data_IF_128122526786
#
_entry.id   IF_128122526786
#
_cell.length_a   1.000
_cell.length_b   1.000
_cell.length_c   1.000
_cell.angle_alpha   90.00
_cell.angle_beta   90.00
_cell.angle_gamma   90.00
#
_symmetry.space_group_name_H-M   'P 1'
#
loop_
_entity.id
_entity.type
_entity.pdbx_description
1 polymer ?
#
# COMPACT_ATOMS: atom_id res chain seq x y z
N UNK A 1 -15.02 6.30 -14.11
CA UNK A 1 -15.14 4.87 -13.79
C UNK A 1 -13.37 4.89 -13.92
N UNK A 2 -13.56 4.12 -12.22
CA UNK A 2 -12.32 3.54 -12.29
C UNK A 2 -12.06 2.07 -13.29
N UNK A 3 -11.13 1.64 -13.95
CA UNK A 3 -11.36 0.12 -14.71
C UNK A 3 -11.04 -1.04 -13.58
N UNK A 4 -11.84 -1.99 -13.74
CA UNK A 4 -11.43 -2.73 -12.81
C UNK A 4 -10.28 -3.53 -13.04
N UNK A 5 -9.39 -3.70 -14.48
CA UNK A 5 -8.44 -4.20 -14.53
C UNK A 5 -7.33 -3.33 -13.79
N UNK A 6 -7.43 -1.91 -13.66
CA UNK A 6 -6.46 -1.47 -12.93
C UNK A 6 -6.72 -1.04 -11.31
N UNK A 7 -7.52 -1.28 -11.01
CA UNK A 7 -7.92 -1.76 -9.70
C UNK A 7 -7.12 -2.94 -9.36
N UNK A 8 -7.72 -4.33 -9.65
CA UNK A 8 -6.82 -5.60 -9.45
C UNK A 8 -5.61 -5.86 -10.22
N UNK A 9 -4.71 -4.60 -10.70
CA UNK A 9 -3.43 -4.71 -11.63
C UNK A 9 -2.97 -4.00 -9.89
N UNK A 10 -3.57 -2.87 -9.24
CA UNK A 10 -3.24 -2.07 -8.07
C UNK A 10 -3.35 -3.76 -6.82
N UNK A 11 -3.63 -3.88 -7.09
CA UNK A 11 -4.44 -5.18 -5.67
C UNK A 11 -3.48 -6.60 -5.62
N UNK A 12 -2.94 -6.95 -6.81
CA UNK A 12 -2.21 -7.98 -7.70
C UNK A 12 -0.88 -7.76 -6.91
N UNK A 13 -0.33 -6.72 -5.89
CA UNK A 13 1.46 -6.74 -5.38
C UNK A 13 0.83 -7.33 -4.33
N UNK A 14 1.61 -7.96 -3.58
CA UNK A 14 1.65 -8.43 -2.07
C UNK A 14 1.63 -6.92 -1.29
N UNK A 15 3.00 -6.02 -1.59
CA UNK A 15 3.26 -5.02 -0.46
C UNK A 15 1.65 -4.16 -0.22
N UNK A 16 1.59 -4.06 -1.77
CA UNK A 16 0.12 -3.09 -1.92
C UNK A 16 -1.29 -4.12 -0.77
N UNK A 17 -0.96 -5.14 -0.93
CA UNK A 17 -2.23 -6.00 -0.04
C UNK A 17 -1.90 -5.72 1.67
N UNK A 18 -0.43 -5.73 1.71
CA UNK A 18 -0.03 -5.68 2.93
C UNK A 18 0.03 -4.48 3.71
N UNK A 19 -0.07 -3.17 2.68
CA UNK A 19 -0.97 -2.39 2.83
C UNK A 19 -1.96 -2.03 3.25
N UNK A 20 -2.62 -2.23 2.30
CA UNK A 20 -4.57 -2.52 2.48
C UNK A 20 -4.69 -2.90 4.06
N UNK A 21 -4.05 -4.05 4.01
CA UNK A 21 -4.12 -4.59 5.49
C UNK A 21 -3.84 -4.14 7.02
N UNK A 22 -3.03 -3.50 6.85
CA UNK A 22 -2.76 -2.41 7.78
C UNK A 22 -3.51 -1.03 8.02
N UNK A 23 -3.87 -0.60 6.83
CA UNK A 23 -4.51 0.64 6.97
C UNK A 23 -6.45 0.16 7.20
N UNK A 24 -6.53 -1.21 7.14
CA UNK A 24 -7.98 -1.79 7.39
C UNK A 24 -8.35 -1.60 8.84
N UNK A 25 -6.99 -1.78 9.44
CA UNK A 25 -7.38 -1.77 11.44
C UNK A 25 -7.51 0.00 11.72
N UNK A 26 -6.57 0.58 11.05
CA UNK A 26 -6.78 2.19 11.33
C UNK A 26 -5.42 3.20 10.42
N UNK A 27 -5.87 3.96 10.58
CA UNK A 27 -5.00 5.09 9.94
C UNK A 27 -3.70 5.24 10.16
N UNK A 28 -2.40 5.07 9.66
CA UNK A 28 -1.00 5.22 9.84
C UNK A 28 -0.05 6.16 9.17
N UNK A 29 0.48 6.66 9.52
CA UNK A 29 1.78 7.70 8.80
C UNK A 29 2.53 6.39 7.97
N UNK A 30 3.21 7.03 7.17
CA UNK A 30 4.33 6.64 5.96
C UNK A 30 5.40 5.78 7.18
N UNK A 31 5.85 6.74 8.17
CA UNK A 31 6.77 5.77 8.89
C UNK A 31 6.46 4.81 9.85
N UNK A 32 4.95 4.29 10.00
CA UNK A 32 4.81 2.90 10.79
C UNK A 32 4.92 2.22 9.72
N UNK A 33 4.05 2.26 8.81
CA UNK A 33 4.30 1.04 7.24
C UNK A 33 5.54 1.31 7.34
N UNK A 34 6.29 1.86 7.46
CA UNK A 34 8.10 1.44 7.08
C UNK A 34 7.95 0.75 7.74
N UNK A 35 8.29 0.57 9.39
CA UNK A 35 8.57 0.04 10.44
C UNK A 35 8.14 -1.59 10.41
N UNK A 36 6.88 -1.37 9.95
CA UNK A 36 5.71 -2.65 10.09
C UNK A 36 6.71 -3.78 8.95
N UNK A 37 6.77 -2.81 7.99
CA UNK A 37 7.18 -3.73 6.82
C UNK A 37 8.82 -3.69 6.31
N UNK A 38 9.39 -3.51 7.25
CA UNK A 38 10.94 -3.41 7.28
C UNK A 38 11.30 -2.63 5.86
N UNK A 39 10.79 -1.62 5.40
CA UNK A 39 10.54 -0.91 3.95
C UNK A 39 11.27 0.64 4.30
N UNK A 40 12.29 0.92 3.36
CA UNK A 40 12.29 2.39 3.47
C UNK A 40 11.22 3.04 2.68
N UNK A 41 11.15 4.89 3.00
CA UNK A 41 10.23 5.54 2.62
C UNK A 41 9.91 5.31 1.43
N UNK A 42 10.91 5.79 0.69
CA UNK A 42 10.65 5.68 -1.19
C UNK A 42 9.95 4.39 -1.88
N UNK A 43 10.30 3.44 -1.35
CA UNK A 43 9.23 1.86 -1.90
C UNK A 43 7.80 2.45 -0.96
N UNK A 44 7.79 2.74 0.07
CA UNK A 44 6.04 2.39 0.68
C UNK A 44 5.23 3.70 -0.09
N UNK A 45 6.03 5.18 -0.25
CA UNK A 45 5.30 6.21 -1.00
C UNK A 45 5.40 5.96 -2.69
N UNK A 46 5.69 4.79 -3.34
CA UNK A 46 5.18 4.40 -4.32
C UNK A 46 4.63 3.18 -4.49
N UNK A 47 4.12 2.28 -3.29
CA UNK A 47 3.28 1.56 -3.36
C UNK A 47 1.59 2.24 -2.68
N UNK A 48 1.35 3.34 -2.24
CA UNK A 48 0.98 4.40 -1.86
C UNK A 48 0.18 5.39 -3.12
N UNK A 49 1.41 5.71 -3.72
CA UNK A 49 0.93 6.46 -4.91
C UNK A 49 0.26 5.72 -6.39
N UNK A 50 0.42 4.40 -6.11
CA UNK A 50 -0.76 3.95 -6.76
C UNK A 50 -2.41 3.03 -6.45
N UNK A 51 -2.15 2.88 -5.09
CA UNK A 51 -3.09 2.76 -4.24
C UNK A 51 -4.22 3.65 -4.33
#
# INVERSE_FOLDING_TARGET
>A
MTDLVEVFKALSDETRLRIMKLLEDEALCVCEIMAVLDMIQSRVSRHLDIL
#
